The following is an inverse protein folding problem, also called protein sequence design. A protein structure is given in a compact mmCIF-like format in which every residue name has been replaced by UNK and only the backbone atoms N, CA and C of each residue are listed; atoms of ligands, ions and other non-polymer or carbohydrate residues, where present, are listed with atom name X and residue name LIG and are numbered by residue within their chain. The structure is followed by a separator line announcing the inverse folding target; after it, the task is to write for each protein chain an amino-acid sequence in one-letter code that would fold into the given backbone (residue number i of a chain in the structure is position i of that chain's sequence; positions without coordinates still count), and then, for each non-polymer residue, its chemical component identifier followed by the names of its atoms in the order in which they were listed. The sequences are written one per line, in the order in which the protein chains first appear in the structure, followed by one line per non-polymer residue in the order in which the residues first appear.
data_IF_938762524454
#
_entry.id   IF_938762524454
#
_cell.length_a   1.000
_cell.length_b   1.000
_cell.length_c   1.000
_cell.angle_alpha   90.00
_cell.angle_beta   90.00
_cell.angle_gamma   90.00
#
_symmetry.space_group_name_H-M   'P 1'
#
loop_
_entity.id
_entity.type
_entity.pdbx_description
1 polymer ?
#
# COMPACT_ATOMS: atom_id res chain seq x y z
N UNK A 1 0.78 26.35 20.27
CA UNK A 1 0.62 27.06 21.57
C UNK A 1 1.73 27.83 21.84
N UNK A 2 1.71 28.99 22.20
CA UNK A 2 2.81 29.94 22.20
C UNK A 2 2.95 30.68 23.44
N UNK A 3 3.71 30.28 24.75
CA UNK A 3 3.50 30.81 25.86
C UNK A 3 4.99 31.43 26.31
N UNK A 4 4.92 32.90 26.49
CA UNK A 4 6.56 33.55 26.59
C UNK A 4 5.99 35.33 27.54
N UNK A 5 6.09 35.27 28.31
CA UNK A 5 6.29 36.94 28.69
C UNK A 5 5.68 37.20 29.99
N UNK A 6 7.15 37.32 31.28
CA UNK A 6 6.66 38.23 32.04
C UNK A 6 7.98 39.00 32.23
N UNK A 7 7.92 40.56 32.00
CA UNK A 7 7.16 41.54 33.05
C UNK A 7 8.72 41.85 33.74
N UNK A 8 9.19 42.68 33.45
CA UNK A 8 9.98 43.91 34.47
C UNK A 8 10.10 45.22 33.87
N UNK A 9 9.64 46.24 34.72
CA UNK A 9 9.86 47.56 34.40
C UNK A 9 10.46 48.83 34.33
N UNK A 10 10.65 49.43 33.87
CA UNK A 10 11.46 50.51 34.23
C UNK A 10 10.96 52.34 33.44
N UNK A 11 9.85 52.76 34.68
CA UNK A 11 9.24 54.38 34.37
C UNK A 11 10.62 54.74 35.12
N UNK A 12 10.92 55.79 34.69
CA UNK A 12 11.51 57.47 34.94
C UNK A 12 11.40 58.23 33.42
N UNK A 13 10.38 58.78 33.17
CA UNK A 13 9.82 60.12 33.87
C UNK A 13 11.01 61.63 33.78
N UNK A 14 11.28 62.22 32.71
CA UNK A 14 11.34 63.79 32.80
C UNK A 14 10.10 64.76 32.92
N UNK A 15 10.45 65.53 33.81
CA UNK A 15 9.67 67.09 33.69
C UNK A 15 10.52 67.98 32.89
N UNK A 16 9.87 69.13 32.95
CA UNK A 16 10.38 70.15 31.84
C UNK A 16 10.72 71.16 33.48
N UNK A 17 11.62 72.22 33.14
CA UNK A 17 11.25 73.48 32.68
C UNK A 17 12.47 74.82 32.35
N UNK A 18 11.74 75.80 32.02
CA UNK A 18 12.53 77.02 30.64
C UNK A 18 13.36 77.61 31.59
N UNK A 19 14.13 78.83 31.45
CA UNK A 19 15.35 79.18 31.92
C UNK A 19 15.34 80.44 32.79
N UNK A 20 16.29 81.10 33.20
CA UNK A 20 16.40 82.37 33.91
C UNK A 20 17.59 83.19 33.67
N UNK A 21 17.61 84.28 32.90
CA UNK A 21 18.13 84.87 32.27
C UNK A 21 18.35 86.03 34.13
N UNK A 22 19.65 85.84 34.52
CA UNK A 22 19.50 87.39 36.06
C UNK A 22 20.84 88.06 35.81
N UNK A 23 20.72 89.10 34.64
CA UNK A 23 21.69 90.28 34.62
C UNK A 23 22.26 91.11 36.09
N UNK A 24 23.52 91.37 35.79
CA UNK A 24 24.35 92.95 36.61
C UNK A 24 24.94 92.26 37.76
N UNK A 25 26.04 92.79 38.65
CA UNK A 25 26.31 94.30 38.11
C UNK A 25 28.27 94.25 38.60
N UNK A 26 28.63 95.61 37.59
CA UNK A 26 29.65 95.49 38.25
C UNK A 26 29.51 96.78 39.56
N UNK A 27 30.37 96.47 40.67
CA UNK A 27 31.09 97.73 41.56
C UNK A 27 32.59 97.99 41.16
N UNK A 28 32.90 99.22 41.37
CA UNK A 28 34.44 99.97 41.28
C UNK A 28 35.04 99.64 42.62
N UNK A 29 36.23 99.53 42.91
CA UNK A 29 37.18 100.17 43.47
C UNK A 29 37.26 100.71 45.05
N UNK A 30 37.79 100.74 46.30
CA UNK A 30 38.72 101.30 46.73
C UNK A 30 39.41 100.53 47.69
N UNK A 31 40.28 100.41 47.68
CA UNK A 31 41.19 100.06 49.08
C UNK A 31 41.27 101.03 50.26
N UNK A 32 41.46 101.29 51.21
CA UNK A 32 42.89 101.27 51.91
C UNK A 32 43.57 100.69 52.84
N UNK A 33 44.90 100.04 52.91
CA UNK A 33 45.83 100.56 53.96
C UNK A 33 45.78 99.99 55.56
N UNK A 34 46.50 99.05 56.04
CA UNK A 34 47.13 98.98 56.95
C UNK A 34 46.29 99.25 58.79
N UNK A 35 46.94 98.22 59.77
CA UNK A 35 47.64 97.50 60.21
C UNK A 35 47.48 97.28 62.14
N UNK A 36 48.19 96.67 62.81
CA UNK A 36 48.52 95.37 62.47
C UNK A 36 47.85 94.45 64.05
N UNK A 37 47.86 93.09 63.97
CA UNK A 37 48.09 92.09 65.34
C UNK A 37 48.89 91.11 64.64
N UNK A 38 50.20 90.59 65.78
CA UNK A 38 51.18 89.42 65.07
C UNK A 38 50.95 88.35 66.04
N UNK A 39 50.25 87.83 66.65
CA UNK A 39 50.27 86.21 67.44
C UNK A 39 49.50 85.23 66.58
N UNK A 40 48.71 85.31 65.44
CA UNK A 40 48.53 84.37 64.43
C UNK A 40 49.05 83.63 64.02
N UNK A 41 50.88 84.44 63.79
CA UNK A 41 51.35 84.31 62.77
C UNK A 41 52.18 82.85 62.86
N UNK A 42 52.59 82.20 63.71
CA UNK A 42 53.67 81.48 64.06
C UNK A 42 52.86 79.76 64.39
N UNK A 43 51.53 79.71 64.77
CA UNK A 43 50.94 78.76 64.92
C UNK A 43 50.13 78.52 63.62
N UNK A 44 49.66 79.51 62.54
CA UNK A 44 49.74 79.46 61.20
C UNK A 44 50.60 78.81 60.29
N UNK A 45 51.83 79.17 60.42
CA UNK A 45 52.93 78.84 59.81
C UNK A 45 53.22 77.60 60.11
N UNK A 46 53.38 76.88 60.95
CA UNK A 46 53.99 75.44 61.76
C UNK A 46 52.54 74.25 60.72
N UNK A 47 51.27 75.10 61.15
CA UNK A 47 50.17 74.33 60.13
C UNK A 47 50.37 73.90 58.76
N UNK A 48 50.95 75.19 57.93
CA UNK A 48 51.39 75.30 56.87
C UNK A 48 52.44 74.67 56.41
N UNK A 49 53.59 74.75 57.48
CA UNK A 49 54.46 73.96 56.92
C UNK A 49 53.80 71.86 57.17
N UNK A 50 53.03 71.75 57.75
CA UNK A 50 51.98 70.15 58.18
C UNK A 50 51.28 69.69 56.83
N UNK A 51 50.75 71.00 56.54
CA UNK A 51 50.35 71.14 54.94
C UNK A 51 50.59 70.92 53.92
N UNK A 52 52.09 71.48 53.49
CA UNK A 52 52.88 71.54 52.67
C UNK A 52 53.49 69.53 52.78
N UNK A 53 53.75 69.19 54.02
CA UNK A 53 54.48 68.33 53.92
C UNK A 53 53.72 67.06 53.21
N UNK A 54 52.42 66.86 54.15
CA UNK A 54 51.14 65.84 53.68
C UNK A 54 51.06 66.18 52.14
N UNK A 55 50.90 67.32 51.56
CA UNK A 55 50.55 67.77 50.11
C UNK A 55 51.71 67.11 49.49
N UNK A 56 52.98 67.00 49.97
CA UNK A 56 54.61 66.27 49.60
C UNK A 56 54.34 64.68 49.19
N UNK A 57 54.07 64.38 50.60
CA UNK A 57 53.70 62.66 50.98
C UNK A 57 52.51 62.40 49.74
N UNK A 58 51.70 63.37 49.90
CA UNK A 58 50.03 62.66 49.00
C UNK A 58 51.03 62.77 47.19
N UNK A 59 51.73 63.57 46.86
CA UNK A 59 52.22 63.58 45.62
C UNK A 59 52.78 62.22 45.14
N UNK A 60 54.23 62.21 46.27
CA UNK A 60 54.82 61.45 46.12
C UNK A 60 54.38 59.77 45.73
N UNK A 61 53.50 59.79 47.03
CA UNK A 61 52.80 58.47 47.02
C UNK A 61 51.89 58.26 45.50
N UNK A 62 51.75 59.46 45.10
CA UNK A 62 50.91 59.15 43.76
C UNK A 62 50.61 58.82 42.91
N UNK A 63 52.53 59.84 42.19
CA UNK A 63 53.77 59.38 41.44
C UNK A 63 53.86 57.96 41.90
N UNK A 64 54.52 57.63 42.91
CA UNK A 64 54.76 56.03 43.24
C UNK A 64 53.78 54.74 42.72
N UNK A 65 52.20 55.28 42.78
CA UNK A 65 50.92 54.31 42.46
C UNK A 65 50.55 54.39 40.83
N UNK A 66 51.19 55.08 40.31
CA UNK A 66 51.38 55.56 38.63
C UNK A 66 52.32 55.14 37.76
N UNK A 67 53.57 54.99 38.83
CA UNK A 67 54.60 54.55 38.13
C UNK A 67 54.54 52.86 38.52
N UNK A 68 53.62 52.36 39.33
CA UNK A 68 53.36 50.81 39.37
C UNK A 68 52.14 50.34 39.06
N UNK A 69 52.06 51.22 38.05
CA UNK A 69 50.39 51.03 37.50
C UNK A 69 50.60 50.50 36.19
N UNK A 70 51.57 51.28 35.59
CA UNK A 70 51.83 51.80 34.12
C UNK A 70 52.31 50.79 33.33
N UNK A 71 53.39 49.83 33.90
CA UNK A 71 53.71 48.51 33.39
C UNK A 71 53.05 47.87 33.37
N UNK A 72 51.93 47.38 34.41
CA UNK A 72 50.49 46.44 34.46
C UNK A 72 49.93 46.85 33.31
N UNK A 73 49.52 48.32 32.88
CA UNK A 73 48.60 48.42 32.15
C UNK A 73 49.35 48.32 30.70
N UNK A 74 50.33 48.52 30.19
CA UNK A 74 51.33 48.18 29.53
C UNK A 74 51.40 46.82 28.68
N UNK A 75 51.49 45.60 29.68
CA UNK A 75 51.40 44.27 29.40
C UNK A 75 49.86 44.06 29.34
N UNK A 76 49.01 44.52 29.96
CA UNK A 76 47.29 44.15 29.73
C UNK A 76 47.24 44.66 28.08
N UNK A 77 47.55 45.85 27.55
CA UNK A 77 47.38 46.27 26.50
C UNK A 77 47.90 44.99 25.34
N UNK A 78 49.42 44.66 25.66
CA UNK A 78 50.13 43.90 24.56
C UNK A 78 49.05 42.81 24.79
N UNK A 79 49.02 42.29 25.30
CA UNK A 79 48.06 40.59 25.71
C UNK A 79 46.52 41.15 25.21
N UNK A 80 45.82 41.81 25.54
CA UNK A 80 45.01 42.14 24.76
C UNK A 80 44.82 42.24 23.15
N UNK A 81 46.27 43.35 22.56
CA UNK A 81 46.43 43.05 21.19
C UNK A 81 46.83 41.72 20.26
N UNK A 82 47.72 41.07 20.77
CA UNK A 82 47.66 39.09 20.81
C UNK A 82 46.49 38.77 20.67
N UNK A 83 45.67 39.00 21.49
CA UNK A 83 43.99 38.29 21.40
C UNK A 83 43.66 38.30 20.47
N UNK A 84 43.57 40.26 20.39
CA UNK A 84 42.25 40.58 18.97
C UNK A 84 43.23 39.94 17.66
N UNK A 85 44.57 39.71 17.77
CA UNK A 85 44.81 39.07 16.35
C UNK A 85 44.64 37.76 15.83
N UNK A 86 44.70 36.93 17.07
CA UNK A 86 44.36 35.58 17.36
C UNK A 86 42.52 35.31 16.89
N UNK A 87 42.13 36.19 17.60
CA UNK A 87 40.75 36.40 17.40
C UNK A 87 40.18 36.04 15.86
N UNK A 88 40.95 37.65 15.24
CA UNK A 88 41.29 38.12 13.56
C UNK A 88 41.16 36.66 12.94
N UNK A 89 41.99 36.20 12.84
CA UNK A 89 42.60 35.04 12.06
C UNK A 89 42.02 33.81 12.43
N UNK A 90 41.38 33.50 13.17
CA UNK A 90 40.01 32.57 13.86
C UNK A 90 38.92 32.95 13.01
N UNK A 91 38.30 34.53 13.01
CA UNK A 91 37.26 34.69 12.30
C UNK A 91 37.81 34.76 10.78
N UNK A 92 38.82 34.92 10.00
CA UNK A 92 39.64 34.89 8.85
C UNK A 92 39.02 33.11 8.22
N UNK A 93 39.99 32.42 9.00
CA UNK A 93 39.31 31.02 8.81
C UNK A 93 38.33 30.38 9.17
N UNK A 94 36.90 30.71 9.97
CA UNK A 94 35.44 30.43 10.11
C UNK A 94 34.97 30.96 8.79
N UNK A 95 34.94 32.45 8.03
CA UNK A 95 34.67 32.76 7.05
C UNK A 95 34.83 31.65 6.03
N UNK A 96 36.39 31.33 5.67
CA UNK A 96 36.56 30.41 4.37
C UNK A 96 35.62 29.32 4.64
N UNK A 97 35.73 28.42 5.87
CA UNK A 97 35.30 27.43 6.05
C UNK A 97 33.44 27.61 5.83
N UNK A 98 32.86 28.44 6.46
CA UNK A 98 31.42 29.23 5.94
C UNK A 98 31.00 29.08 4.55
N UNK A 99 32.46 29.54 3.44
CA UNK A 99 32.31 30.29 2.18
C UNK A 99 31.89 28.82 1.75
N UNK A 100 33.58 27.74 2.09
CA UNK A 100 33.49 26.25 1.13
C UNK A 100 32.02 24.85 1.86
N UNK A 101 31.99 25.51 2.80
CA UNK A 101 30.41 24.57 2.93
C UNK A 101 29.06 24.84 2.13
N UNK A 102 29.32 26.20 2.24
CA UNK A 102 27.82 26.68 1.41
C UNK A 102 28.07 26.49 0.11
N UNK A 103 29.12 26.56 -0.58
CA UNK A 103 29.33 25.77 -2.04
C UNK A 103 29.14 24.66 -2.39
N UNK A 104 29.43 23.40 -1.46
CA UNK A 104 29.37 22.15 -1.49
C UNK A 104 27.76 21.90 -0.95
N UNK A 105 26.98 22.37 -0.26
CA UNK A 105 25.46 22.74 -0.05
C UNK A 105 24.91 22.94 -1.57
N UNK A 106 25.20 23.79 -2.22
CA UNK A 106 24.00 24.06 -3.11
C UNK A 106 24.66 23.39 -4.36
N UNK A 107 26.56 22.73 -4.67
CA UNK A 107 26.31 21.78 -5.67
C UNK A 107 25.61 20.04 -5.25
N UNK A 108 25.00 19.86 -3.59
CA UNK A 108 24.45 18.96 -3.31
C UNK A 108 22.66 19.45 -3.60
N UNK A 109 22.24 20.21 -3.18
CA UNK A 109 20.97 20.32 -3.55
C UNK A 109 20.76 21.04 -5.29
N UNK A 110 21.65 21.35 -6.53
CA UNK A 110 21.43 21.16 -7.51
C UNK A 110 21.38 19.40 -8.29
N UNK A 111 22.47 18.78 -7.33
CA UNK A 111 22.19 17.02 -7.69
C UNK A 111 21.27 16.54 -7.00
N UNK A 112 20.39 16.98 -6.18
CA UNK A 112 19.39 16.88 -5.57
C UNK A 112 18.64 16.76 -6.69
N UNK A 113 17.88 18.05 -6.73
CA UNK A 113 16.80 18.63 -7.77
C UNK A 113 16.61 18.03 -9.35
N UNK A 114 18.31 17.59 -9.71
CA UNK A 114 17.82 16.60 -11.04
C UNK A 114 17.70 15.27 -10.66
N UNK A 115 17.49 14.90 -9.44
CA UNK A 115 17.63 13.35 -9.24
C UNK A 115 15.93 12.88 -8.88
N UNK A 116 15.51 13.87 -7.99
CA UNK A 116 14.29 14.52 -7.68
C UNK A 116 13.12 14.47 -8.97
N UNK A 117 13.56 14.96 -9.72
CA UNK A 117 12.63 15.39 -11.01
C UNK A 117 12.78 13.88 -12.20
N UNK A 118 14.12 13.21 -11.90
CA UNK A 118 14.18 12.31 -12.51
C UNK A 118 13.79 11.04 -11.75
N UNK A 119 13.16 11.18 -10.60
CA UNK A 119 12.58 10.09 -9.63
C UNK A 119 10.51 9.88 -10.26
N UNK A 120 10.89 11.62 -10.12
CA UNK A 120 9.19 11.67 -10.41
C UNK A 120 8.82 11.52 -11.55
N UNK A 121 9.30 11.95 -12.62
CA UNK A 121 8.80 11.16 -13.98
C UNK A 121 8.78 9.93 -14.13
N UNK A 122 9.72 9.13 -13.69
CA UNK A 122 9.51 7.61 -13.57
C UNK A 122 8.54 6.92 -12.80
N UNK A 123 8.02 7.80 -11.68
CA UNK A 123 6.69 7.36 -10.65
C UNK A 123 5.58 7.78 -11.21
N UNK A 124 5.65 8.85 -12.51
CA UNK A 124 4.45 9.48 -12.92
C UNK A 124 4.38 8.39 -14.31
N UNK A 125 5.26 7.48 -15.37
CA UNK A 125 5.00 6.64 -16.33
C UNK A 125 5.27 5.51 -15.53
N UNK A 126 4.80 4.88 -14.11
CA UNK A 126 4.89 3.37 -13.76
C UNK A 126 2.89 3.78 -13.50
N UNK A 127 2.83 4.75 -12.56
CA UNK A 127 1.24 4.97 -12.21
C UNK A 127 0.43 5.11 -13.44
N UNK A 128 0.69 5.70 -14.16
CA UNK A 128 -0.15 5.38 -16.08
C UNK A 128 -0.04 4.04 -16.37
N UNK A 129 0.96 3.82 -16.52
CA UNK A 129 1.01 2.17 -17.09
C UNK A 129 0.49 1.14 -15.64
N UNK A 130 0.38 1.52 -14.56
CA UNK A 130 -0.49 0.31 -13.73
C UNK A 130 -2.09 0.75 -13.85
N UNK A 131 -2.55 2.16 -14.64
CA UNK A 131 -3.89 2.91 -14.78
C UNK A 131 -4.43 1.70 -15.79
N UNK A 132 -3.65 1.70 -17.15
CA UNK A 132 -3.68 1.01 -18.38
C UNK A 132 -3.87 -0.50 -17.74
N UNK A 133 -2.90 -1.11 -16.47
CA UNK A 133 -3.03 -2.97 -16.41
C UNK A 133 -4.18 -3.21 -15.66
N UNK A 134 -4.59 -1.92 -14.50
CA UNK A 134 -5.97 -2.22 -14.08
C UNK A 134 -7.39 -2.16 -14.66
N UNK A 135 -7.40 -1.47 -15.82
CA UNK A 135 -8.48 -1.22 -16.97
C UNK A 135 -8.62 -2.64 -17.63
N UNK A 136 -7.23 -3.29 -18.16
CA UNK A 136 -7.15 -4.30 -18.70
C UNK A 136 -7.43 -4.87 -18.08
N UNK A 137 -6.60 -5.79 -16.80
CA UNK A 137 -7.41 -6.55 -16.01
C UNK A 137 -9.11 -6.43 -15.67
N UNK A 138 -9.65 -5.29 -15.18
CA UNK A 138 -10.90 -5.82 -15.19
C UNK A 138 -11.86 -5.85 -16.23
N UNK A 139 -11.35 -5.62 -17.31
CA UNK A 139 -12.29 -6.22 -18.85
C UNK A 139 -11.68 -7.51 -19.34
N UNK A 140 -10.69 -7.94 -18.65
CA UNK A 140 -10.41 -9.51 -18.79
C UNK A 140 -11.22 -10.22 -17.43
N UNK A 141 -11.18 -9.87 -16.63
CA UNK A 141 -12.09 -10.48 -15.36
C UNK A 141 -13.64 -10.56 -15.89
N UNK A 142 -13.86 -9.40 -16.33
CA UNK A 142 -15.62 -9.49 -16.89
C UNK A 142 -15.70 -10.40 -17.85
N UNK A 143 -14.44 -10.41 -19.33
CA UNK A 143 -14.89 -11.62 -19.95
C UNK A 143 -14.72 -12.83 -19.55
N UNK A 144 -13.86 -13.01 -18.54
CA UNK A 144 -13.88 -14.67 -18.26
C UNK A 144 -15.23 -14.96 -17.34
N UNK A 145 -15.72 -14.09 -16.01
CA UNK A 145 -16.67 -14.20 -15.53
C UNK A 145 -18.19 -14.57 -16.27
N UNK A 146 -18.32 -13.82 -17.71
CA UNK A 146 -19.11 -14.57 -18.68
C UNK A 146 -18.95 -15.63 -19.64
N UNK A 147 -17.70 -15.83 -19.73
CA UNK A 147 -16.87 -16.84 -20.49
C UNK A 147 -17.85 -17.97 -19.42
N UNK A 148 -17.37 -18.52 -18.35
CA UNK A 148 -17.24 -18.70 -17.51
C UNK A 148 -19.24 -19.60 -17.13
N UNK A 149 -19.70 -18.42 -17.64
CA UNK A 149 -21.22 -18.42 -17.61
C UNK A 149 -22.01 -19.46 -18.91
N UNK A 150 -21.09 -19.09 -19.87
CA UNK A 150 -21.76 -19.12 -21.16
C UNK A 150 -21.01 -20.72 -21.21
N UNK A 151 -19.83 -20.93 -20.83
CA UNK A 151 -19.23 -22.40 -20.87
C UNK A 151 -20.49 -23.03 -19.79
N UNK A 152 -20.87 -23.00 -18.84
CA UNK A 152 -21.93 -23.89 -17.87
C UNK A 152 -23.46 -23.96 -18.59
N UNK A 153 -23.91 -23.36 -19.62
CA UNK A 153 -24.75 -23.04 -20.20
C UNK A 153 -25.13 -23.96 -21.68
N UNK A 154 -23.44 -24.23 -21.83
CA UNK A 154 -23.49 -24.73 -23.08
C UNK A 154 -23.09 -26.59 -22.88
N UNK A 155 -22.54 -26.47 -21.35
CA UNK A 155 -22.72 -27.41 -20.68
C UNK A 155 -24.02 -28.20 -20.41
N UNK A 156 -24.79 -27.30 -20.16
CA UNK A 156 -26.01 -27.97 -19.68
C UNK A 156 -26.79 -28.21 -20.86
N UNK A 157 -26.91 -27.30 -22.36
CA UNK A 157 -27.55 -27.64 -23.72
C UNK A 157 -26.29 -29.06 -24.04
N UNK A 158 -25.45 -29.17 -24.02
CA UNK A 158 -25.10 -30.44 -24.42
C UNK A 158 -25.27 -31.58 -23.38
N UNK A 159 -25.51 -31.57 -22.25
CA UNK A 159 -26.50 -32.70 -21.73
C UNK A 159 -27.82 -32.53 -22.12
N UNK A 160 -28.65 -31.47 -22.34
CA UNK A 160 -29.69 -31.89 -22.86
C UNK A 160 -30.14 -32.12 -24.43
N UNK A 161 -29.28 -32.17 -24.96
CA UNK A 161 -29.06 -32.45 -26.44
C UNK A 161 -29.09 -34.41 -26.29
N UNK A 162 -27.80 -34.55 -25.54
CA UNK A 162 -27.62 -36.17 -25.52
C UNK A 162 -28.50 -36.86 -24.96
N UNK A 163 -29.45 -35.94 -23.55
CA UNK A 163 -30.29 -37.38 -23.17
C UNK A 163 -31.74 -37.35 -24.41
N UNK A 164 -31.45 -36.11 -24.82
CA UNK A 164 -32.79 -36.38 -26.29
C UNK A 164 -32.18 -36.98 -27.45
N UNK A 165 -31.34 -37.04 -27.82
CA UNK A 165 -30.82 -38.26 -28.73
C UNK A 165 -30.75 -39.56 -28.07
N UNK A 166 -30.76 -39.62 -27.12
CA UNK A 166 -31.23 -40.99 -25.94
C UNK A 166 -32.11 -41.30 -25.68
N UNK A 167 -33.08 -40.30 -25.67
CA UNK A 167 -34.99 -40.93 -25.10
C UNK A 167 -35.14 -41.62 -25.58
N UNK A 168 -34.93 -41.94 -27.26
CA UNK A 168 -35.39 -43.09 -27.80
C UNK A 168 -35.36 -44.31 -27.60
N UNK A 169 -33.71 -44.16 -26.67
CA UNK A 169 -33.28 -45.83 -26.62
C UNK A 169 -33.33 -46.76 -25.50
N UNK A 170 -33.26 -47.75 -26.10
CA UNK A 170 -33.53 -48.82 -25.11
C UNK A 170 -31.88 -49.82 -24.39
N UNK A 171 -31.93 -49.90 -23.72
CA UNK A 171 -30.59 -50.79 -23.43
C UNK A 171 -31.60 -52.09 -22.40
N UNK A 172 -30.68 -53.32 -23.13
CA UNK A 172 -31.14 -54.14 -22.59
C UNK A 172 -29.98 -55.02 -22.32
N UNK A 173 -30.15 -55.94 -20.80
CA UNK A 173 -29.03 -56.12 -20.10
C UNK A 173 -29.35 -57.53 -19.49
N UNK A 174 -29.06 -58.55 -20.13
CA UNK A 174 -28.89 -59.94 -19.72
C UNK A 174 -28.65 -60.89 -21.37
N UNK A 175 -28.58 -60.39 -22.01
CA UNK A 175 -28.43 -61.57 -23.11
C UNK A 175 -26.55 -62.01 -23.65
N UNK A 176 -26.72 -62.80 -23.86
CA UNK A 176 -25.50 -63.82 -23.79
C UNK A 176 -24.37 -63.37 -24.96
N UNK A 177 -23.18 -63.91 -24.87
CA UNK A 177 -22.31 -63.43 -25.96
C UNK A 177 -22.37 -64.48 -27.20
N UNK A 178 -22.45 -64.12 -28.48
CA UNK A 178 -22.17 -64.97 -29.20
C UNK A 178 -23.63 -64.93 -30.49
N UNK A 179 -24.88 -65.39 -29.67
CA UNK A 179 -26.32 -65.77 -30.48
C UNK A 179 -26.23 -64.39 -31.67
N UNK A 180 -25.82 -63.35 -31.43
CA UNK A 180 -26.06 -62.16 -32.90
C UNK A 180 -25.19 -62.24 -33.97
N UNK A 181 -24.51 -63.13 -34.18
CA UNK A 181 -23.68 -63.67 -34.96
C UNK A 181 -24.74 -64.31 -35.94
N UNK A 182 -25.13 -65.25 -35.81
CA UNK A 182 -25.85 -66.15 -37.19
C UNK A 182 -27.35 -65.79 -37.30
N UNK A 183 -27.79 -64.44 -37.20
CA UNK A 183 -29.23 -64.17 -37.73
C UNK A 183 -29.06 -62.41 -37.99
N UNK A 184 -29.15 -62.37 -39.01
CA UNK A 184 -29.04 -60.60 -40.10
C UNK A 184 -29.52 -59.42 -39.03
N UNK A 185 -28.69 -59.27 -37.68
CA UNK A 185 -28.65 -57.98 -36.71
C UNK A 185 -29.29 -58.37 -35.39
N UNK A 186 -29.17 -57.86 -34.27
CA UNK A 186 -29.41 -57.44 -33.41
C UNK A 186 -31.23 -56.92 -33.35
N UNK A 187 -31.81 -56.58 -34.60
CA UNK A 187 -33.23 -56.97 -34.66
C UNK A 187 -33.93 -58.07 -34.45
N UNK A 188 -33.14 -58.79 -34.87
CA UNK A 188 -34.08 -60.50 -34.56
C UNK A 188 -33.92 -60.73 -33.20
N UNK A 189 -33.73 -60.05 -32.41
CA UNK A 189 -33.17 -60.71 -30.73
C UNK A 189 -34.44 -59.37 -30.05
N UNK A 190 -34.36 -58.34 -30.08
CA UNK A 190 -35.80 -57.27 -29.97
C UNK A 190 -37.12 -57.87 -30.41
N UNK A 191 -37.00 -58.82 -31.52
CA UNK A 191 -38.52 -59.42 -31.85
C UNK A 191 -38.83 -59.81 -31.34
N UNK A 192 -37.98 -61.05 -31.09
CA UNK A 192 -38.67 -62.61 -29.94
C UNK A 192 -38.38 -61.78 -28.56
N UNK A 193 -37.69 -60.96 -27.76
CA UNK A 193 -38.32 -60.68 -26.45
C UNK A 193 -39.53 -60.22 -26.77
N UNK A 194 -39.80 -59.45 -27.61
CA UNK A 194 -41.22 -58.53 -28.03
C UNK A 194 -42.50 -59.90 -27.86
N UNK A 195 -42.31 -60.95 -28.72
CA UNK A 195 -43.07 -62.08 -28.69
C UNK A 195 -43.55 -62.85 -27.15
N UNK A 196 -41.91 -63.35 -26.47
CA UNK A 196 -41.76 -63.89 -25.61
C UNK A 196 -42.82 -63.18 -24.39
N UNK A 197 -42.69 -61.90 -24.73
CA UNK A 197 -42.70 -61.50 -23.21
C UNK A 197 -44.07 -60.01 -23.44
N UNK A 198 -44.79 -59.42 -24.69
CA UNK A 198 -45.38 -58.37 -24.51
C UNK A 198 -46.20 -58.71 -26.45
N UNK A 199 -46.85 -60.27 -26.38
CA UNK A 199 -47.36 -59.94 -27.43
C UNK A 199 -48.42 -59.27 -27.99
N UNK A 200 -49.06 -58.14 -27.22
CA UNK A 200 -49.93 -57.98 -27.36
C UNK A 200 -50.11 -56.02 -28.15
N UNK A 201 -48.65 -56.15 -27.45
CA UNK A 201 -48.02 -54.62 -27.55
C UNK A 201 -47.67 -54.97 -29.13
N UNK A 202 -47.22 -56.14 -29.09
CA UNK A 202 -46.53 -56.09 -30.93
C UNK A 202 -47.13 -56.78 -31.63
N UNK A 203 -48.62 -56.62 -31.59
CA UNK A 203 -50.22 -56.92 -32.50
C UNK A 203 -50.49 -55.65 -32.58
N UNK A 204 -50.26 -54.56 -31.59
CA UNK A 204 -51.44 -53.21 -31.42
C UNK A 204 -50.41 -52.18 -32.08
N UNK A 205 -48.78 -52.36 -32.08
CA UNK A 205 -47.69 -51.34 -32.73
C UNK A 205 -46.83 -52.31 -32.85
N UNK A 206 -46.65 -52.39 -34.46
CA UNK A 206 -46.15 -52.73 -34.82
C UNK A 206 -44.09 -51.70 -35.04
N UNK A 207 -43.04 -52.43 -34.04
CA UNK A 207 -42.51 -51.53 -33.62
C UNK A 207 -41.60 -51.80 -35.41
N UNK A 208 -40.79 -50.45 -35.48
CA UNK A 208 -39.83 -50.44 -36.61
C UNK A 208 -38.20 -50.08 -35.66
N UNK A 209 -37.48 -50.64 -35.83
CA UNK A 209 -36.12 -50.88 -35.00
C UNK A 209 -35.20 -50.00 -36.08
N UNK A 210 -35.06 -48.71 -35.73
CA UNK A 210 -34.16 -47.35 -36.85
C UNK A 210 -32.58 -48.27 -36.87
N UNK A 211 -31.85 -48.55 -35.23
CA UNK A 211 -30.60 -49.16 -35.11
C UNK A 211 -30.14 -50.04 -33.63
N UNK A 212 -29.71 -51.00 -34.13
CA UNK A 212 -29.34 -51.96 -32.63
C UNK A 212 -27.95 -52.52 -32.70
N UNK A 213 -27.14 -51.96 -31.64
CA UNK A 213 -25.65 -52.30 -31.55
C UNK A 213 -25.34 -52.63 -29.98
N UNK A 214 -24.17 -53.21 -29.85
CA UNK A 214 -23.79 -53.56 -28.76
C UNK A 214 -22.38 -52.79 -27.88
N UNK A 215 -22.56 -52.28 -27.02
CA UNK A 215 -21.69 -51.65 -25.96
C UNK A 215 -21.49 -52.63 -24.70
N UNK A 216 -19.81 -52.51 -24.58
CA UNK A 216 -19.40 -51.89 -25.76
C UNK A 216 -19.02 -52.81 -26.97
N UNK A 217 -19.14 -51.97 -27.99
CA UNK A 217 -18.15 -52.68 -29.31
C UNK A 217 -17.49 -54.08 -29.75
N UNK A 218 -16.69 -53.59 -28.52
CA UNK A 218 -15.39 -54.70 -28.45
C UNK A 218 -15.31 -56.30 -27.69
N UNK A 219 -15.53 -57.68 -28.08
CA UNK A 219 -15.96 -58.56 -27.61
C UNK A 219 -14.63 -58.89 -26.61
N UNK A 220 -14.69 -58.54 -25.39
CA UNK A 220 -14.40 -58.88 -23.85
C UNK A 220 -14.34 -60.25 -23.28
N UNK A 221 -13.31 -61.01 -24.15
CA UNK A 221 -13.20 -62.78 -23.75
C UNK A 221 -12.80 -62.55 -22.17
N UNK A 222 -12.59 -61.79 -21.64
CA UNK A 222 -12.14 -61.84 -20.23
C UNK A 222 -13.16 -61.43 -19.27
N UNK A 223 -14.26 -60.93 -19.74
CA UNK A 223 -15.08 -60.25 -18.98
C UNK A 223 -16.73 -61.59 -18.95
N UNK A 224 -17.23 -62.19 -17.65
CA UNK A 224 -18.31 -63.20 -17.85
C UNK A 224 -19.38 -61.76 -17.35
N UNK A 225 -19.48 -60.70 -18.45
CA UNK A 225 -20.23 -59.43 -17.87
C UNK A 225 -21.45 -59.38 -19.01
N UNK A 226 -23.00 -58.96 -18.16
CA UNK A 226 -23.89 -59.08 -19.02
C UNK A 226 -23.48 -57.63 -20.07
N UNK A 227 -23.27 -57.99 -21.26
CA UNK A 227 -23.38 -56.35 -22.59
C UNK A 227 -24.39 -56.38 -22.56
N UNK A 228 -24.93 -54.84 -23.27
CA UNK A 228 -25.94 -53.92 -23.31
C UNK A 228 -25.98 -53.79 -24.94
N UNK A 229 -27.49 -54.16 -25.50
CA UNK A 229 -27.83 -53.58 -26.30
C UNK A 229 -28.37 -52.58 -26.69
N UNK A 230 -28.27 -51.49 -27.16
CA UNK A 230 -29.03 -50.29 -26.98
C UNK A 230 -30.19 -50.31 -28.74
N UNK A 231 -31.24 -50.02 -28.13
CA UNK A 231 -31.94 -50.10 -29.54
C UNK A 231 -32.75 -48.97 -29.76
N UNK A 232 -32.78 -48.04 -30.57
CA UNK A 232 -33.10 -46.78 -31.24
C UNK A 232 -34.44 -46.99 -31.61
N UNK A 233 -35.70 -47.02 -30.86
CA UNK A 233 -37.30 -47.15 -31.33
C UNK A 233 -37.62 -45.67 -31.47
N UNK A 234 -39.41 -45.20 -31.36
CA UNK A 234 -39.82 -43.83 -31.03
C UNK A 234 -39.78 -43.72 -29.79
N UNK A 235 -39.86 -42.70 -29.42
CA UNK A 235 -39.58 -42.15 -28.26
C UNK A 235 -41.13 -42.62 -27.33
N UNK A 236 -42.19 -42.81 -27.94
CA UNK A 236 -43.72 -43.68 -27.53
C UNK A 236 -43.17 -44.95 -27.39
N UNK A 237 -42.85 -45.51 -28.74
CA UNK A 237 -42.66 -47.29 -27.96
C UNK A 237 -41.78 -47.44 -26.89
N UNK A 238 -40.74 -46.60 -26.76
CA UNK A 238 -39.82 -46.90 -25.80
C UNK A 238 -40.40 -46.67 -24.04
N UNK A 239 -41.50 -45.60 -24.13
CA UNK A 239 -42.40 -45.39 -22.85
C UNK A 239 -42.95 -46.37 -22.63
N UNK A 240 -44.13 -47.08 -24.07
CA UNK A 240 -44.74 -48.32 -23.20
C UNK A 240 -44.07 -49.13 -23.31
N UNK A 241 -43.11 -50.03 -23.86
CA UNK A 241 -42.22 -50.48 -23.34
C UNK A 241 -41.80 -50.87 -22.35
N UNK A 242 -41.18 -49.73 -21.53
CA UNK A 242 -40.67 -49.45 -20.35
C UNK A 242 -42.13 -49.92 -19.21
N UNK A 243 -43.16 -49.25 -19.32
CA UNK A 243 -43.85 -49.43 -18.56
C UNK A 243 -44.94 -50.80 -18.56
N UNK A 244 -45.03 -51.32 -19.57
CA UNK A 244 -45.34 -53.02 -20.03
C UNK A 244 -44.30 -53.73 -18.89
N UNK A 245 -42.81 -53.52 -19.27
CA UNK A 245 -41.83 -54.18 -18.23
C UNK A 245 -42.20 -54.32 -17.04
N UNK A 246 -42.06 -52.75 -16.71
CA UNK A 246 -42.42 -52.80 -14.88
C UNK A 246 -43.32 -53.55 -14.62
N UNK A 247 -44.73 -53.12 -15.71
CA UNK A 247 -45.99 -54.32 -15.03
C UNK A 247 -45.79 -55.15 -14.73
N UNK A 248 -45.02 -56.20 -15.97
CA UNK A 248 -44.63 -57.42 -16.10
C UNK A 248 -43.50 -57.99 -14.76
N UNK A 249 -42.91 -56.90 -14.55
CA UNK A 249 -41.72 -57.58 -13.37
C UNK A 249 -40.81 -58.07 -13.85
N UNK A 250 -40.99 -59.39 -14.50
CA UNK A 250 -39.54 -60.23 -14.60
C UNK A 250 -40.10 -60.23 -16.52
N UNK A 251 -38.99 -59.99 -17.31
CA UNK A 251 -38.78 -60.11 -18.51
C UNK A 251 -37.56 -61.07 -18.90
N UNK A 252 -38.28 -62.25 -19.29
CA UNK A 252 -37.25 -63.14 -20.35
C UNK A 252 -36.84 -63.12 -21.61
N UNK A 253 -35.60 -63.86 -21.98
CA UNK A 253 -35.40 -64.17 -23.58
C UNK A 253 -34.98 -65.74 -23.00
N UNK A 254 -35.06 -66.46 -24.39
CA UNK A 254 -35.21 -67.90 -24.34
C UNK A 254 -35.34 -68.10 -22.39
N UNK A 255 -36.42 -68.06 -21.62
CA UNK A 255 -36.53 -68.12 -20.73
C UNK A 255 -35.32 -68.03 -19.36
N UNK A 256 -34.35 -67.31 -20.18
CA UNK A 256 -33.32 -66.32 -19.30
C UNK A 256 -33.62 -65.22 -18.60
N UNK A 257 -33.50 -65.15 -17.60
CA UNK A 257 -34.20 -63.26 -17.09
C UNK A 257 -33.32 -62.44 -17.60
N UNK A 258 -33.96 -61.09 -18.29
CA UNK A 258 -33.51 -60.39 -19.03
C UNK A 258 -33.60 -58.76 -18.21
N UNK A 259 -33.37 -57.95 -18.12
CA UNK A 259 -33.71 -56.65 -17.71
C UNK A 259 -33.69 -55.43 -19.25
N UNK A 260 -34.86 -54.43 -18.99
CA UNK A 260 -34.51 -53.60 -20.21
C UNK A 260 -34.69 -52.31 -18.83
N UNK A 261 -34.25 -51.22 -19.50
CA UNK A 261 -33.91 -50.08 -18.88
C UNK A 261 -33.80 -48.83 -19.81
N UNK A 262 -33.94 -47.66 -19.40
CA UNK A 262 -33.93 -46.29 -20.50
C UNK A 262 -32.58 -46.18 -20.23
N UNK A 263 -32.13 -46.25 -21.64
CA UNK A 263 -30.55 -45.31 -21.71
C UNK A 263 -30.38 -43.67 -21.08
N UNK A 264 -29.28 -43.11 -20.78
CA UNK A 264 -29.55 -41.93 -20.08
C UNK A 264 -27.89 -41.41 -19.87
N UNK A 265 -27.83 -40.40 -20.78
CA UNK A 265 -26.88 -39.60 -20.16
C UNK A 265 -25.41 -39.86 -18.85
N UNK A 266 -24.62 -39.62 -18.83
CA UNK A 266 -23.90 -39.98 -17.76
C UNK A 266 -23.75 -39.18 -16.28
N UNK A 267 -24.58 -37.69 -16.63
CA UNK A 267 -24.45 -36.49 -16.25
C UNK A 267 -26.45 -37.17 -15.44
N UNK A 268 -26.68 -37.50 -16.22
CA UNK A 268 -28.47 -37.84 -15.84
C UNK A 268 -28.42 -39.17 -14.91
N UNK A 269 -27.45 -40.10 -15.04
CA UNK A 269 -27.39 -41.49 -14.52
C UNK A 269 -26.71 -41.06 -13.37
N UNK A 270 -25.84 -40.07 -13.28
CA UNK A 270 -24.98 -39.71 -11.49
C UNK A 270 -26.44 -39.14 -10.59
N UNK A 271 -27.19 -38.04 -11.58
CA UNK A 271 -27.98 -37.02 -10.44
C UNK A 271 -29.52 -38.13 -9.86
N UNK A 272 -29.30 -39.25 -10.46
CA UNK A 272 -30.14 -40.45 -10.27
C UNK A 272 -29.66 -41.25 -9.47
N UNK A 273 -28.33 -41.17 -8.60
CA UNK A 273 -27.75 -42.53 -7.76
C UNK A 273 -27.67 -41.50 -6.73
N UNK A 274 -27.36 -40.23 -6.79
CA UNK A 274 -27.50 -39.01 -5.48
C UNK A 274 -28.99 -39.07 -4.96
#
# INVERSE_FOLDING_TARGET
MRRGQGKSTSNNRKPNMTPLETRNHTTARIEPDYADEPEENDLKNIFKKIIEGLKEDMRKSLKEMEEKNKPKIQDINKSLKERVQDLKTEIETIKKAQSEGILEIEKLGKRSGTKDVSITNRTQEMEERILEVEDTLAEIHSSTKENLKSNKSLSQNIQEIWDTVKRPNLRIIGIEEGEEIQLRGTENTFNKIMEENFPNLKKDMPMKIQEAYRTPSRLNQKKVSLSHNNQNTKHTQQRDILRVAKKKGQVTYKGKPIRITPDFSMETLKARRS
#
